data_IF_662053414729
#
_entry.id   IF_662053414729
#
_cell.length_a   1.000
_cell.length_b   1.000
_cell.length_c   1.000
_cell.angle_alpha   90.00
_cell.angle_beta   90.00
_cell.angle_gamma   90.00
#
_symmetry.space_group_name_H-M   'P 1'
#
loop_
_entity.id
_entity.type
_entity.pdbx_description
1 polymer ?
#
# COMPACT_ATOMS: atom_id res chain seq x y z
N UNK A 1 -9.88 -9.55 34.11
CA UNK A 1 -10.37 -9.77 32.70
C UNK A 1 -8.40 -10.01 32.07
N UNK A 2 -8.80 -11.34 31.36
CA UNK A 2 -7.28 -11.44 30.74
C UNK A 2 -7.34 -10.86 29.50
N UNK A 3 -5.89 -9.99 29.33
CA UNK A 3 -5.58 -9.57 28.24
C UNK A 3 -5.03 -10.77 27.31
N UNK A 4 -5.92 -11.39 26.73
CA UNK A 4 -5.00 -12.06 25.28
C UNK A 4 -4.52 -11.25 24.71
N UNK A 5 -3.12 -11.20 25.19
CA UNK A 5 -1.93 -11.01 24.50
C UNK A 5 -1.72 -11.85 23.53
N UNK A 6 -2.45 -11.24 22.43
CA UNK A 6 -2.49 -12.20 20.75
C UNK A 6 -0.84 -11.10 20.95
N UNK A 7 0.17 -12.11 20.89
CA UNK A 7 1.85 -12.33 20.48
C UNK A 7 1.09 -12.41 18.97
N UNK A 8 1.10 -10.99 18.51
CA UNK A 8 1.17 -10.95 16.64
C UNK A 8 2.63 -11.17 16.35
N UNK A 9 3.47 -11.94 15.97
CA UNK A 9 4.19 -12.51 15.40
C UNK A 9 4.70 -11.63 13.80
N UNK A 10 4.43 -10.10 13.72
CA UNK A 10 4.58 -9.39 12.62
C UNK A 10 5.75 -10.65 11.29
N UNK A 11 5.83 -10.51 10.01
CA UNK A 11 6.60 -11.49 9.22
C UNK A 11 7.80 -11.06 9.07
N UNK A 12 7.80 -9.32 9.83
CA UNK A 12 9.24 -8.22 10.03
C UNK A 12 8.65 -7.79 11.08
N UNK A 13 9.54 -6.85 11.99
CA UNK A 13 9.45 -5.95 13.06
C UNK A 13 9.75 -4.83 12.50
N UNK A 14 8.73 -3.63 12.78
CA UNK A 14 9.26 -2.13 12.03
C UNK A 14 8.98 -1.23 13.62
N UNK A 15 9.84 0.03 13.44
CA UNK A 15 9.86 0.26 14.60
C UNK A 15 9.97 2.39 13.70
N UNK A 16 9.40 3.39 14.20
CA UNK A 16 9.27 4.52 13.62
C UNK A 16 9.01 5.41 15.08
N UNK A 17 10.39 6.20 14.76
CA UNK A 17 9.90 7.31 15.98
C UNK A 17 8.87 8.16 15.69
N UNK A 18 8.43 8.59 14.56
CA UNK A 18 6.99 9.15 14.52
C UNK A 18 6.62 9.37 13.10
N UNK A 19 5.43 9.78 12.41
CA UNK A 19 4.87 9.90 11.03
C UNK A 19 5.48 11.15 9.98
N UNK A 20 5.67 10.56 8.94
CA UNK A 20 6.52 11.39 8.32
C UNK A 20 6.06 12.96 8.47
N UNK A 21 6.52 13.80 8.23
CA UNK A 21 6.07 15.25 7.85
C UNK A 21 5.69 15.23 6.36
N UNK A 22 4.62 15.25 5.85
CA UNK A 22 4.36 15.53 4.24
C UNK A 22 3.89 16.15 3.97
N UNK A 23 3.89 16.85 2.67
CA UNK A 23 3.41 17.86 2.03
C UNK A 23 2.47 17.67 0.80
N UNK A 24 1.42 18.18 0.56
CA UNK A 24 0.62 17.69 -1.02
C UNK A 24 1.76 18.29 -1.80
N UNK A 25 1.67 17.98 -3.12
CA UNK A 25 1.78 18.62 -4.45
C UNK A 25 0.83 18.57 -5.41
N UNK A 26 -0.23 17.52 -5.01
CA UNK A 26 -1.35 17.87 -5.63
C UNK A 26 -2.48 18.15 -5.84
N UNK A 27 -2.67 19.64 -4.80
CA UNK A 27 -3.59 20.17 -4.65
C UNK A 27 -3.32 22.00 -5.03
N UNK A 28 -3.28 22.15 -6.04
CA UNK A 28 -3.75 23.55 -6.24
C UNK A 28 -5.13 23.58 -6.25
N UNK A 29 -5.52 24.64 -6.07
CA UNK A 29 -7.21 24.96 -5.19
C UNK A 29 -7.66 25.49 -7.19
N UNK A 30 -7.93 24.75 -7.59
CA UNK A 30 -8.75 25.79 -8.91
C UNK A 30 -9.97 26.70 -8.42
N UNK A 31 -10.03 28.16 -8.12
CA UNK A 31 -10.59 28.98 -7.66
C UNK A 31 -12.12 28.97 -8.63
N UNK A 32 -12.45 28.63 -9.79
CA UNK A 32 -12.98 28.24 -10.56
C UNK A 32 -13.19 26.57 -11.09
N UNK A 33 -12.95 25.91 -10.54
CA UNK A 33 -13.74 24.73 -10.64
C UNK A 33 -15.30 24.09 -10.49
N UNK A 34 -15.60 23.88 -11.58
CA UNK A 34 -17.05 23.13 -11.61
C UNK A 34 -17.34 21.98 -10.45
N UNK A 35 -18.52 21.45 -10.08
CA UNK A 35 -18.81 20.60 -9.25
C UNK A 35 -18.16 19.23 -9.99
N UNK A 36 -18.30 19.09 -11.07
CA UNK A 36 -17.55 18.04 -11.78
C UNK A 36 -16.48 17.62 -12.00
N UNK A 37 -15.35 19.28 -12.38
CA UNK A 37 -14.21 19.27 -12.38
C UNK A 37 -13.24 18.67 -11.02
N UNK A 38 -14.25 19.27 -9.80
CA UNK A 38 -14.17 18.90 -8.38
C UNK A 38 -13.84 17.64 -8.14
N UNK A 39 -14.64 16.76 -8.61
CA UNK A 39 -15.23 15.66 -8.64
C UNK A 39 -13.64 14.80 -8.98
N UNK A 40 -13.91 14.90 -10.62
CA UNK A 40 -12.68 14.59 -11.43
C UNK A 40 -11.11 14.60 -10.66
N UNK A 41 -10.96 16.30 -10.34
CA UNK A 41 -9.77 16.26 -9.45
C UNK A 41 -9.63 15.49 -8.04
N UNK A 42 -10.74 15.63 -7.26
CA UNK A 42 -10.90 14.02 -6.04
C UNK A 42 -10.51 12.76 -6.80
N UNK A 43 -10.58 12.01 -7.53
CA UNK A 43 -10.68 11.09 -8.47
C UNK A 43 -8.88 11.03 -8.69
N UNK A 44 -8.35 11.90 -8.84
CA UNK A 44 -6.72 11.70 -8.99
C UNK A 44 -6.36 11.02 -8.39
N UNK A 45 -5.25 10.47 -8.12
CA UNK A 45 -3.83 10.19 -7.76
C UNK A 45 -3.47 11.49 -6.85
N UNK A 46 -3.12 11.05 -5.52
CA UNK A 46 -2.36 12.09 -4.48
C UNK A 46 -1.13 12.13 -4.59
N UNK A 47 -0.43 13.07 -5.13
CA UNK A 47 1.06 13.11 -4.95
C UNK A 47 1.47 14.11 -4.09
N UNK A 48 2.78 13.34 -3.23
CA UNK A 48 3.03 14.30 -2.23
C UNK A 48 4.61 14.08 -1.88
N UNK A 49 5.01 14.84 -1.18
CA UNK A 49 6.70 14.86 -1.20
C UNK A 49 6.92 14.49 0.70
N UNK A 50 7.75 14.67 0.70
CA UNK A 50 8.35 14.37 2.33
C UNK A 50 9.47 15.56 2.58
N UNK A 51 8.84 16.56 3.56
CA UNK A 51 9.49 17.37 4.30
C UNK A 51 10.98 17.44 4.56
N UNK A 52 11.14 16.55 5.91
CA UNK A 52 12.33 16.27 6.02
C UNK A 52 12.57 14.59 6.01
N UNK A 53 14.30 14.29 5.95
CA UNK A 53 14.61 12.94 5.57
C UNK A 53 13.53 11.96 6.75
N UNK A 54 13.18 10.69 6.70
CA UNK A 54 12.00 10.06 7.27
C UNK A 54 12.81 8.74 7.55
N UNK A 55 13.02 8.00 8.60
CA UNK A 55 14.03 6.94 8.87
C UNK A 55 12.90 5.69 9.53
N UNK A 56 13.01 4.35 9.17
CA UNK A 56 12.21 3.40 9.44
C UNK A 56 13.06 2.22 10.06
N UNK A 57 13.19 1.79 11.26
CA UNK A 57 13.70 0.50 11.38
C UNK A 57 12.97 -0.67 11.36
N UNK A 58 14.07 -1.45 10.49
CA UNK A 58 13.25 -2.81 10.01
C UNK A 58 13.81 -3.88 10.58
N UNK A 59 13.82 -4.50 11.37
CA UNK A 59 13.89 -6.12 11.80
C UNK A 59 13.22 -7.14 11.73
N UNK A 60 14.16 -8.62 11.43
CA UNK A 60 13.49 -9.62 11.29
C UNK A 60 13.08 -9.90 9.88
N UNK A 61 13.55 -9.78 8.69
CA UNK A 61 13.82 -9.66 7.70
C UNK A 61 14.10 -11.22 7.17
N UNK A 62 13.80 -11.85 6.92
CA UNK A 62 13.82 -13.29 7.04
C UNK A 62 14.61 -13.85 5.59
N UNK A 63 13.97 -12.95 4.83
CA UNK A 63 14.16 -13.45 3.25
C UNK A 63 15.67 -12.49 2.66
N UNK A 64 15.56 -11.53 3.49
CA UNK A 64 17.21 -10.90 3.21
C UNK A 64 17.68 -10.10 4.41
N UNK A 65 18.57 -10.36 5.30
CA UNK A 65 19.35 -9.79 5.92
C UNK A 65 19.97 -8.45 5.78
N UNK A 66 20.16 -8.42 4.01
CA UNK A 66 20.71 -6.82 4.12
C UNK A 66 20.21 -5.98 4.41
N UNK A 67 18.37 -6.27 4.22
CA UNK A 67 17.14 -4.92 4.35
C UNK A 67 17.24 -4.35 6.08
N UNK A 68 17.76 -5.58 7.29
CA UNK A 68 18.01 -5.28 8.41
C UNK A 68 18.55 -4.09 8.48
N UNK A 69 17.81 -3.34 10.02
CA UNK A 69 18.66 -1.74 10.30
C UNK A 69 17.77 -0.53 9.57
N UNK A 70 18.27 0.39 9.94
CA UNK A 70 17.62 1.57 9.50
C UNK A 70 17.59 2.51 8.53
N UNK A 71 16.58 2.21 7.52
CA UNK A 71 16.10 2.45 6.38
C UNK A 71 15.84 4.06 6.26
N UNK A 72 16.29 4.72 5.47
CA UNK A 72 16.55 6.38 5.06
C UNK A 72 15.77 6.45 3.76
N UNK A 73 14.63 6.88 4.16
CA UNK A 73 13.86 7.68 2.83
C UNK A 73 14.22 9.23 2.92
N UNK A 74 15.18 9.83 1.94
CA UNK A 74 15.39 11.15 2.15
C UNK A 74 14.38 12.24 1.20
N UNK A 75 13.91 13.00 1.96
CA UNK A 75 13.00 14.25 1.44
C UNK A 75 13.44 14.53 -0.48
N UNK A 76 14.74 14.74 -0.08
CA UNK A 76 14.80 15.71 -1.47
C UNK A 76 16.03 14.57 -1.95
N UNK A 77 15.86 14.56 -3.74
CA UNK A 77 17.17 13.92 -4.33
C UNK A 77 18.17 15.01 -4.40
N UNK A 78 17.92 16.19 -4.57
CA UNK A 78 18.95 16.93 -4.93
C UNK A 78 18.65 18.00 -4.19
N UNK A 79 19.38 19.15 -3.29
CA UNK A 79 19.40 20.53 -3.44
C UNK A 79 17.77 21.21 -3.84
N UNK A 80 17.94 21.11 -4.48
CA UNK A 80 16.17 21.95 -5.41
C UNK A 80 15.04 21.17 -5.88
N UNK A 81 15.37 19.44 -6.11
CA UNK A 81 14.07 18.69 -6.43
C UNK A 81 13.80 17.83 -4.97
N UNK A 82 12.87 17.74 -4.56
CA UNK A 82 11.41 16.89 -3.94
C UNK A 82 10.99 15.68 -4.73
N UNK A 83 11.22 14.86 -3.70
CA UNK A 83 10.80 13.28 -4.41
C UNK A 83 9.45 13.05 -4.01
N UNK A 84 8.97 13.43 -5.14
CA UNK A 84 7.54 12.81 -5.05
C UNK A 84 6.83 11.64 -5.51
N UNK A 85 6.38 11.18 -4.33
CA UNK A 85 5.32 9.88 -4.28
C UNK A 85 3.98 9.97 -4.67
N UNK A 86 3.79 8.85 -4.97
CA UNK A 86 2.25 8.98 -5.60
C UNK A 86 1.48 7.63 -4.85
N UNK A 87 1.66 7.03 -3.42
CA UNK A 87 1.01 6.67 -2.50
C UNK A 87 0.52 5.09 -3.47
N UNK A 88 1.98 4.46 -3.34
CA UNK A 88 1.71 3.28 -4.03
C UNK A 88 1.11 3.30 -5.59
N UNK A 89 2.08 3.19 -6.14
CA UNK A 89 1.48 2.85 -7.68
C UNK A 89 0.53 1.68 -8.31
N UNK A 90 -0.31 1.66 -7.03
CA UNK A 90 -1.55 0.35 -7.01
C UNK A 90 -2.45 0.93 -8.42
N UNK A 91 -2.95 -0.39 -9.66
CA UNK A 91 -3.89 -0.10 -10.05
C UNK A 91 -5.22 -0.10 -9.42
N UNK A 92 -5.79 1.07 -10.04
CA UNK A 92 -7.13 0.66 -9.24
C UNK A 92 -7.15 0.53 -7.47
N UNK A 93 -6.93 2.10 -6.98
CA UNK A 93 -7.06 2.34 -5.72
C UNK A 93 -8.29 2.26 -5.05
N UNK A 94 -9.48 2.85 -5.50
CA UNK A 94 -10.57 2.93 -5.42
C UNK A 94 -10.63 1.50 -5.45
N UNK A 95 -11.25 0.57 -6.01
CA UNK A 95 -11.52 -0.91 -6.65
C UNK A 95 -11.01 -1.34 -4.99
N UNK A 96 -9.85 -1.41 -4.30
CA UNK A 96 -9.23 -1.96 -3.07
C UNK A 96 -10.59 -0.94 -1.87
N UNK A 97 -9.94 0.03 -1.71
CA UNK A 97 -10.72 1.14 -0.87
C UNK A 97 -12.11 0.44 -1.22
N UNK A 98 -12.84 -0.24 -2.27
CA UNK A 98 -14.26 -0.70 -2.45
C UNK A 98 -14.30 -2.59 -1.48
N UNK A 99 -13.44 -3.09 -2.49
CA UNK A 99 -13.35 -4.33 -1.84
C UNK A 99 -12.99 -4.76 -0.26
N UNK A 100 -12.47 -3.36 0.32
CA UNK A 100 -12.33 -3.47 2.04
C UNK A 100 -13.32 -2.67 2.89
N UNK A 101 -13.93 -2.12 2.18
CA UNK A 101 -15.30 -1.26 2.66
C UNK A 101 -14.70 -0.01 3.60
N UNK A 102 -13.72 0.97 2.77
CA UNK A 102 -12.83 1.64 3.14
C UNK A 102 -11.73 0.91 4.69
N UNK A 103 -11.21 0.25 4.51
CA UNK A 103 -10.42 -0.14 5.24
C UNK A 103 -9.37 -0.21 4.66
N UNK A 104 -9.10 -0.19 3.18
CA UNK A 104 -7.31 0.26 2.55
C UNK A 104 -7.68 2.03 1.76
N UNK A 105 -8.29 3.11 2.56
CA UNK A 105 -7.69 3.80 2.46
C UNK A 105 -6.20 4.39 2.18
N UNK A 106 -5.77 4.77 0.98
CA UNK A 106 -4.46 4.62 0.17
C UNK A 106 -3.77 5.67 1.75
N UNK A 107 -4.50 6.62 2.21
CA UNK A 107 -3.50 7.50 3.13
C UNK A 107 -3.93 7.12 4.71
N UNK A 108 -4.17 5.88 4.76
CA UNK A 108 -4.73 4.88 6.38
C UNK A 108 -3.66 4.20 6.15
N UNK A 109 -4.18 3.14 6.32
CA UNK A 109 -3.19 1.60 6.75
C UNK A 109 -1.79 1.32 5.67
N UNK A 110 -2.10 2.07 4.68
CA UNK A 110 -1.30 1.45 3.24
C UNK A 110 -0.12 2.37 3.36
N UNK A 111 -0.31 4.10 3.79
CA UNK A 111 0.70 5.30 3.72
C UNK A 111 2.43 4.94 4.10
N UNK A 112 2.52 4.22 4.84
CA UNK A 112 3.91 3.57 5.66
C UNK A 112 4.51 3.08 4.89
N UNK A 113 3.63 1.82 4.21
CA UNK A 113 4.79 0.70 3.01
C UNK A 113 4.89 1.46 2.07
N UNK A 114 3.41 2.52 1.29
CA UNK A 114 3.70 3.14 0.08
C UNK A 114 4.83 3.54 -0.01
N UNK A 115 5.48 4.73 0.94
CA UNK A 115 6.50 5.39 0.96
C UNK A 115 8.13 4.26 0.32
N UNK A 116 7.94 3.79 1.44
CA UNK A 116 9.28 3.16 1.48
C UNK A 116 9.14 1.86 -0.43
N UNK A 117 7.68 1.73 -0.76
CA UNK A 117 7.93 0.92 -1.50
C UNK A 117 7.90 1.84 -3.60
N UNK A 118 7.67 2.99 -3.39
CA UNK A 118 7.71 4.08 -3.94
C UNK A 118 9.18 4.60 -4.09
N UNK A 119 9.53 4.78 -3.47
CA UNK A 119 11.21 4.49 -3.05
C UNK A 119 12.02 4.13 -3.74
N UNK A 120 11.92 2.73 -3.45
CA UNK A 120 12.48 1.65 -4.09
C UNK A 120 12.08 1.50 -5.55
N UNK A 121 10.40 1.65 -6.37
CA UNK A 121 10.26 1.61 -7.02
C UNK A 121 10.91 2.27 -7.71
N UNK A 122 11.23 3.98 -7.79
CA UNK A 122 11.87 5.19 -8.60
C UNK A 122 13.21 4.58 -8.60
N UNK A 123 14.13 4.56 -7.74
CA UNK A 123 15.37 4.29 -7.50
C UNK A 123 15.84 2.87 -7.74
N UNK A 124 14.99 1.71 -7.63
CA UNK A 124 15.59 0.76 -7.67
C UNK A 124 16.45 -0.32 -6.47
N UNK A 125 16.82 1.14 -5.62
CA UNK A 125 17.54 0.42 -3.91
C UNK A 125 16.60 1.06 -2.66
N UNK A 126 17.32 0.77 -1.84
CA UNK A 126 17.02 1.11 -0.05
C UNK A 126 18.27 1.58 0.04
N UNK A 127 18.37 2.79 1.12
CA UNK A 127 19.20 3.53 1.76
C UNK A 127 19.44 2.93 3.26
N UNK A 128 20.48 2.07 3.81
CA UNK A 128 20.52 0.98 4.90
C UNK A 128 21.81 1.19 5.79
N UNK A 129 21.05 1.58 6.71
CA UNK A 129 22.31 1.86 7.73
C UNK A 129 22.64 0.49 8.73
N UNK A 130 23.20 -0.19 9.29
CA UNK A 130 23.38 -1.08 10.26
C UNK A 130 24.29 -0.86 11.63
N UNK A 131 23.32 -1.06 12.71
CA UNK A 131 24.50 -0.61 13.49
C UNK A 131 24.86 0.50 13.85
N UNK A 132 24.02 1.58 13.39
CA UNK A 132 24.77 3.09 13.34
C UNK A 132 25.45 3.64 12.69
N UNK A 133 26.11 2.67 11.50
CA UNK A 133 27.07 3.04 10.39
C UNK A 133 26.21 3.92 9.13
N UNK A 134 27.17 4.12 8.17
CA UNK A 134 26.88 4.66 7.34
C UNK A 134 25.74 4.51 5.81
N UNK A 135 25.08 5.23 6.09
CA UNK A 135 23.53 4.68 5.04
C UNK A 135 24.49 3.92 3.40
N UNK A 136 24.35 2.76 3.43
CA UNK A 136 24.65 2.43 1.93
C UNK A 136 23.41 2.23 0.75
N UNK A 137 23.34 1.83 -0.48
CA UNK A 137 22.81 1.75 -1.55
C UNK A 137 22.48 0.22 -1.64
N UNK A 138 21.68 -0.23 -0.91
CA UNK A 138 20.75 -1.48 -0.84
C UNK A 138 20.37 -2.04 -2.24
N UNK A 139 20.68 -2.05 -3.14
CA UNK A 139 19.94 -3.18 -4.53
C UNK A 139 19.01 -3.84 -4.24
N UNK A 140 17.80 -3.23 -4.74
CA UNK A 140 16.47 -4.01 -4.30
C UNK A 140 15.90 -4.45 -5.48
N UNK A 141 14.85 -5.93 -5.70
CA UNK A 141 14.65 -6.40 -6.92
C UNK A 141 12.86 -6.31 -7.15
N UNK A 142 12.23 -5.36 -8.03
CA UNK A 142 10.84 -5.29 -7.93
C UNK A 142 10.03 -6.38 -6.83
N UNK A 143 10.26 -7.54 -6.96
CA UNK A 143 9.85 -8.66 -6.19
C UNK A 143 9.91 -8.34 -4.58
N UNK A 144 11.22 -8.52 -3.99
CA UNK A 144 11.72 -7.79 -2.93
C UNK A 144 10.78 -7.07 -2.01
N UNK A 145 10.63 -5.68 -3.28
CA UNK A 145 10.17 -4.55 -2.83
C UNK A 145 8.60 -4.72 -2.38
N UNK A 146 8.34 -5.40 -3.48
CA UNK A 146 6.64 -6.12 -3.42
C UNK A 146 6.71 -6.29 -2.08
N UNK A 147 7.10 -7.43 -1.96
CA UNK A 147 6.99 -8.26 -0.40
C UNK A 147 7.32 -7.46 0.73
N UNK A 148 8.37 -6.44 0.60
CA UNK A 148 8.87 -5.77 1.86
C UNK A 148 7.24 -4.49 2.12
N UNK A 149 7.04 -4.38 0.49
CA UNK A 149 5.64 -3.46 1.16
C UNK A 149 4.22 -4.00 1.76
N UNK A 150 4.30 -5.39 1.59
CA UNK A 150 3.40 -6.60 2.01
C UNK A 150 3.72 -6.77 3.56
N UNK A 151 4.81 -7.21 4.03
CA UNK A 151 5.23 -6.96 5.10
C UNK A 151 4.94 -6.40 5.80
N UNK A 152 5.35 -4.91 5.51
CA UNK A 152 5.19 -3.46 6.70
C UNK A 152 3.78 -3.11 6.54
N UNK A 153 2.91 -3.32 5.14
CA UNK A 153 1.78 -2.98 5.37
C UNK A 153 1.12 -4.00 6.62
N UNK A 154 1.07 -5.62 6.40
CA UNK A 154 0.64 -6.32 7.58
C UNK A 154 1.40 -5.81 8.85
N UNK A 155 2.18 -5.78 9.17
CA UNK A 155 2.84 -5.73 10.64
C UNK A 155 2.40 -4.00 11.19
N UNK A 156 2.75 -2.87 10.29
CA UNK A 156 2.37 -2.04 10.81
C UNK A 156 0.58 -1.86 11.51
N UNK A 157 -0.07 -2.66 10.62
CA UNK A 157 -1.69 -2.46 11.15
C UNK A 157 -2.14 -3.99 11.84
N UNK A 158 -1.41 -4.80 12.24
CA UNK A 158 -1.54 -5.86 12.79
C UNK A 158 -2.70 -6.91 11.58
N UNK A 159 -2.69 -6.24 10.68
CA UNK A 159 -3.51 -7.00 9.59
C UNK A 159 -2.73 -8.01 8.30
N UNK A 160 -2.22 -8.88 8.30
CA UNK A 160 -1.81 -9.42 7.75
C UNK A 160 -2.55 -9.99 5.99
N UNK A 161 -3.80 -10.40 6.27
CA UNK A 161 -4.53 -10.29 5.42
C UNK A 161 -4.38 -9.21 4.10
N UNK A 162 -4.78 -7.82 4.83
CA UNK A 162 -4.74 -6.60 4.45
C UNK A 162 -3.25 -6.44 3.32
N UNK A 163 -2.48 -6.58 4.28
CA UNK A 163 -1.00 -6.64 3.60
C UNK A 163 -1.28 -7.63 2.13
N UNK A 164 -1.31 -9.04 2.19
CA UNK A 164 -1.79 -10.05 1.18
C UNK A 164 -2.23 -9.22 -0.10
N UNK A 165 -3.67 -8.77 0.30
CA UNK A 165 -4.49 -7.97 -0.71
C UNK A 165 -3.44 -6.87 -1.47
N UNK A 166 -2.64 -6.14 -0.60
CA UNK A 166 -2.17 -4.90 -1.00
C UNK A 166 -1.40 -5.15 -2.18
N UNK A 167 -0.20 -6.22 -1.25
CA UNK A 167 0.95 -7.03 -2.40
C UNK A 167 -0.15 -7.27 -3.65
N UNK A 168 -0.74 -8.24 -3.71
CA UNK A 168 -1.77 -9.01 -4.89
C UNK A 168 -1.86 -7.84 -5.57
N UNK A 169 -2.16 -6.99 -5.51
CA UNK A 169 -2.34 -5.32 -6.08
C UNK A 169 -1.18 -5.02 -6.91
N UNK A 170 -0.25 -4.84 -6.20
CA UNK A 170 0.77 -4.17 -6.99
C UNK A 170 1.75 -5.21 -7.94
N UNK A 171 1.36 -6.51 -7.46
CA UNK A 171 1.88 -7.44 -8.35
C UNK A 171 1.05 -7.27 -9.56
N UNK A 172 -0.32 -7.49 -9.94
CA UNK A 172 -1.17 -7.35 -10.99
C UNK A 172 -0.65 -6.22 -11.65
N UNK A 173 0.03 -5.00 -11.16
CA UNK A 173 0.35 -3.65 -11.81
C UNK A 173 1.81 -3.72 -12.12
N UNK A 174 2.23 -5.30 -12.41
CA UNK A 174 3.34 -5.42 -13.33
C UNK A 174 3.32 -4.93 -14.79
N UNK A 175 2.46 -4.92 -15.50
CA UNK A 175 2.27 -4.85 -16.48
C UNK A 175 2.46 -3.03 -17.07
N UNK A 176 1.96 -2.67 -15.96
CA UNK A 176 1.77 -1.28 -16.20
C UNK A 176 2.43 0.06 -15.95
N UNK A 177 3.24 -0.99 -14.24
CA UNK A 177 4.14 0.06 -13.53
C UNK A 177 5.79 -0.14 -14.25
N UNK A 178 6.12 0.91 -13.49
CA UNK A 178 7.87 1.26 -14.08
C UNK A 178 8.60 1.20 -12.93
N UNK A 179 9.83 0.06 -13.11
CA UNK A 179 10.62 -0.24 -12.38
C UNK A 179 12.03 0.30 -12.60
N UNK A 180 12.45 1.01 -11.78
CA UNK A 180 13.51 1.75 -12.31
C UNK A 180 13.80 2.25 -13.09
N UNK A 181 12.91 3.26 -13.73
CA UNK A 181 12.71 3.59 -15.28
C UNK A 181 11.92 2.52 -16.25
N UNK A 182 12.17 1.08 -16.06
CA UNK A 182 12.25 0.06 -16.96
C UNK A 182 10.75 -0.52 -16.84
N UNK A 183 10.40 -0.61 -18.04
CA UNK A 183 9.08 -1.58 -18.09
C UNK A 183 9.80 -3.13 -17.45
N UNK A 184 8.26 -3.99 -17.23
CA UNK A 184 8.58 -5.45 -17.05
C UNK A 184 9.96 -5.75 -16.07
N UNK A 185 10.50 -5.39 -15.09
CA UNK A 185 10.98 -5.76 -13.87
C UNK A 185 10.89 -7.01 -13.37
N UNK A 186 11.90 -7.49 -13.02
CA UNK A 186 11.81 -8.63 -11.94
C UNK A 186 10.98 -10.05 -12.54
N UNK A 187 10.88 -10.53 -11.25
CA UNK A 187 9.69 -12.12 -11.56
C UNK A 187 8.39 -11.69 -11.74
N UNK A 188 8.10 -12.31 -13.21
CA UNK A 188 6.76 -12.17 -14.13
C UNK A 188 5.96 -12.98 -13.14
N UNK A 189 4.70 -11.94 -12.29
CA UNK A 189 3.64 -12.64 -11.86
C UNK A 189 2.48 -13.91 -12.22
N UNK A 190 3.08 -14.97 -13.25
CA UNK A 190 2.44 -15.60 -13.72
C UNK A 190 1.01 -16.29 -12.81
N UNK A 191 1.58 -16.72 -11.44
CA UNK A 191 0.61 -17.36 -10.74
C UNK A 191 -0.67 -16.23 -9.96
N UNK A 192 -0.37 -15.34 -10.16
CA UNK A 192 -1.15 -14.01 -9.43
C UNK A 192 -1.95 -13.73 -10.59
N UNK A 193 -1.29 -13.62 -11.69
CA UNK A 193 -2.51 -13.65 -13.37
C UNK A 193 -3.37 -14.78 -13.48
N UNK A 194 -2.62 -15.96 -13.24
CA UNK A 194 -3.76 -17.12 -13.49
C UNK A 194 -5.02 -17.22 -12.25
N UNK A 195 -4.54 -17.14 -10.75
CA UNK A 195 -5.66 -16.45 -10.10
C UNK A 195 -6.42 -15.67 -10.34
N UNK A 196 -6.03 -14.53 -11.12
CA UNK A 196 -6.75 -13.36 -11.53
C UNK A 196 -8.28 -14.00 -12.37
N UNK A 197 -7.27 -14.49 -13.77
CA UNK A 197 -7.96 -15.04 -14.61
C UNK A 197 -9.41 -16.02 -13.72
N UNK A 198 -8.95 -17.14 -13.21
CA UNK A 198 -9.92 -18.36 -12.43
C UNK A 198 -10.71 -17.16 -11.39
N UNK A 199 -10.36 -16.09 -11.03
CA UNK A 199 -11.46 -15.28 -10.20
C UNK A 199 -12.26 -14.60 -11.36
N UNK A 200 -12.01 -13.81 -12.91
CA UNK A 200 -12.80 -13.59 -13.65
C UNK A 200 -13.90 -14.56 -14.21
N UNK A 201 -13.54 -15.75 -14.71
CA UNK A 201 -14.14 -16.92 -14.67
C UNK A 201 -14.96 -17.28 -14.17
N UNK A 202 -14.71 -17.62 -12.56
CA UNK A 202 -15.48 -17.73 -11.56
C UNK A 202 -16.41 -16.68 -11.63
N UNK A 203 -16.38 -15.08 -11.64
CA UNK A 203 -17.06 -14.24 -11.70
C UNK A 203 -18.09 -14.31 -12.75
N UNK A 204 -17.88 -14.67 -14.17
CA UNK A 204 -18.51 -14.86 -15.20
C UNK A 204 -19.52 -15.95 -14.98
N UNK A 205 -19.19 -16.41 -14.88
CA UNK A 205 -19.59 -17.80 -14.18
C UNK A 205 -20.69 -17.60 -13.44
N UNK A 206 -21.02 -17.08 -12.20
CA UNK A 206 -21.67 -16.84 -11.44
C UNK A 206 -22.67 -15.87 -11.48
N UNK A 207 -22.35 -14.70 -12.74
CA UNK A 207 -22.95 -13.88 -13.37
C UNK A 207 -24.02 -14.70 -14.42
N UNK A 208 -23.66 -15.58 -14.79
CA UNK A 208 -24.40 -16.47 -15.91
C UNK A 208 -25.69 -17.24 -15.16
N UNK A 209 -25.08 -17.13 -14.07
CA UNK A 209 -26.11 -18.74 -13.29
C UNK A 209 -27.26 -18.06 -12.34
N UNK A 210 -26.70 -16.40 -11.90
CA UNK A 210 -27.55 -16.10 -10.96
C UNK A 210 -28.18 -14.59 -11.32
N UNK A 211 -27.44 -14.31 -12.13
CA UNK A 211 -27.89 -12.91 -13.09
C UNK A 211 -27.26 -11.91 -11.91
N UNK A 212 -27.22 -10.38 -12.78
CA UNK A 212 -26.99 -9.31 -12.36
C UNK A 212 -27.50 -8.84 -10.78
N UNK A 213 -28.48 -8.78 -10.99
CA UNK A 213 -29.61 -8.32 -9.77
C UNK A 213 -29.54 -9.33 -8.48
N UNK A 214 -29.17 -10.69 -8.22
CA UNK A 214 -29.10 -11.47 -7.76
C UNK A 214 -27.64 -11.36 -6.69
N UNK A 215 -26.32 -10.79 -7.92
CA UNK A 215 -25.42 -10.84 -7.44
C UNK A 215 -24.97 -9.15 -6.73
N UNK A 216 -25.72 -8.24 -7.30
CA UNK A 216 -25.54 -7.19 -6.68
C UNK A 216 -26.33 -6.97 -5.32
N UNK A 217 -27.74 -7.59 -5.10
CA UNK A 217 -27.75 -7.30 -3.46
C UNK A 217 -27.04 -8.22 -2.47
N UNK A 218 -26.67 -9.75 -3.09
CA UNK A 218 -25.73 -9.87 -2.47
C UNK A 218 -24.56 -9.18 -1.85
N UNK A 219 -23.94 -8.55 -2.62
CA UNK A 219 -23.06 -7.53 -3.24
C UNK A 219 -23.32 -6.25 -1.65
N UNK A 220 -24.47 -5.70 -2.20
CA UNK A 220 -24.95 -4.85 -1.41
C UNK A 220 -25.43 -5.43 0.16
N UNK A 221 -25.64 -6.34 0.22
CA UNK A 221 -26.15 -6.93 1.44
C UNK A 221 -24.73 -7.13 2.44
N UNK A 222 -23.57 -8.19 2.08
CA UNK A 222 -22.71 -8.16 2.64
C UNK A 222 -21.72 -6.51 2.48
N UNK A 223 -22.22 -5.64 2.16
CA UNK A 223 -21.53 -4.29 2.17
C UNK A 223 -22.44 -3.79 3.46
N UNK A 224 -23.37 -3.75 3.56
CA UNK A 224 -24.17 -3.35 4.53
C UNK A 224 -23.94 -4.23 5.95
N UNK A 225 -24.12 -5.32 5.74
CA UNK A 225 -23.80 -5.87 7.10
C UNK A 225 -22.01 -5.56 7.24
N UNK A 226 -20.91 -5.59 7.01
CA UNK A 226 -19.82 -5.20 7.69
C UNK A 226 -19.89 -3.63 7.71
N UNK A 227 -20.58 -2.69 6.73
CA UNK A 227 -20.54 -1.55 7.58
C UNK A 227 -21.31 -1.35 9.25
N UNK A 228 -22.34 -2.52 9.27
CA UNK A 228 -22.86 -2.29 10.84
C UNK A 228 -22.03 -2.99 11.69
N UNK A 229 -21.02 -4.10 11.37
CA UNK A 229 -19.88 -4.26 12.41
C UNK A 229 -18.76 -2.92 12.73
N UNK A 230 -18.76 -2.52 11.28
CA UNK A 230 -17.66 -1.40 11.53
C UNK A 230 -18.08 -0.03 12.70
N UNK A 231 -19.27 0.07 12.64
CA UNK A 231 -19.98 1.02 13.53
C UNK A 231 -19.93 0.42 14.59
N UNK A 232 -20.31 -0.71 15.34
CA UNK A 232 -20.60 -1.46 16.97
C UNK A 232 -19.28 -1.36 17.08
N UNK A 233 -17.98 -2.42 16.21
CA UNK A 233 -16.68 -2.04 17.19
C UNK A 233 -16.46 -0.93 17.57
N UNK A 234 -16.38 0.45 16.45
CA UNK A 234 -16.39 1.32 16.95
C UNK A 234 -16.62 2.36 17.98
N UNK A 235 -18.43 1.82 18.22
CA UNK A 235 -18.21 2.22 19.28
C UNK A 235 -17.98 1.62 20.83
N UNK A 236 -17.55 0.30 20.36
CA UNK A 236 -16.89 -0.55 21.26
C UNK A 236 -15.25 -0.20 21.80
N UNK A 237 -14.91 0.57 20.93
CA UNK A 237 -13.46 1.03 21.25
C UNK A 237 -13.62 2.53 21.52
N UNK A 238 -14.28 3.14 21.69
CA UNK A 238 -14.25 4.38 22.33
C UNK A 238 -15.14 4.71 23.68
N UNK A 239 -15.42 3.61 23.95
CA UNK A 239 -15.70 3.48 25.80
C UNK A 239 -14.41 2.78 26.71
#
# INVERSE_FOLDING_TARGET
>A
MNTMNEEFTGSIEVEFEGMPSIRLESYKPAYQASTLQRLAIATRRRRFSLRENWEIELDDVDYSGELNGTVQIPAKHSDEQSIVFDGASIPFPWLISLLTVGVLRPLGVILVGSIVHDYAYQYGYLRISRHGGEFEEVALSRHRADRLFRDIVGTVNRLPAVGYIAWFAVRIGWLWVKYNGKHFGGKVPVFEYAILLLSLISLVYLYSVFGLMTLAACAIGVYFFLYLVSIVVNQTIRR
#
